data_IF_234987917126
#
_entry.id   IF_234987917126
#
_cell.length_a   1.000
_cell.length_b   1.000
_cell.length_c   1.000
_cell.angle_alpha   90.00
_cell.angle_beta   90.00
_cell.angle_gamma   90.00
#
_symmetry.space_group_name_H-M   'P 1'
#
loop_
_entity.id
_entity.type
_entity.pdbx_description
1 polymer ?
#
# COMPACT_ATOMS: atom_id res chain seq x y z
N UNK A 1 -2.53 -5.61 -25.22
CA UNK A 1 -2.81 -6.47 -23.46
C UNK A 1 -1.92 -5.13 -22.35
N UNK A 2 -2.85 -4.79 -21.36
CA UNK A 2 -2.08 -3.62 -21.11
C UNK A 2 -0.87 -4.08 -19.95
N UNK A 3 -0.09 -3.05 -19.91
CA UNK A 3 1.45 -3.59 -19.43
C UNK A 3 1.33 -3.44 -17.70
N UNK A 4 -0.10 -3.41 -17.33
CA UNK A 4 -0.78 -3.12 -15.90
C UNK A 4 -0.89 -4.46 -15.06
N UNK A 5 -0.27 -5.43 -16.31
CA UNK A 5 -0.04 -7.42 -16.03
C UNK A 5 0.86 -7.54 -14.74
N UNK A 6 0.27 -7.04 -13.83
CA UNK A 6 0.36 -7.67 -12.09
C UNK A 6 1.74 -7.44 -11.56
N UNK A 7 1.82 -6.39 -11.18
CA UNK A 7 3.02 -6.44 -9.80
C UNK A 7 2.79 -7.60 -8.79
N UNK A 8 1.95 -8.05 -8.86
CA UNK A 8 1.81 -9.37 -7.98
C UNK A 8 3.13 -10.24 -8.06
N UNK A 9 4.10 -10.32 -6.87
CA UNK A 9 4.77 -11.38 -6.93
C UNK A 9 5.72 -10.62 -7.03
N UNK A 10 5.79 -9.28 -7.86
CA UNK A 10 7.10 -8.75 -8.06
C UNK A 10 7.67 -8.30 -7.02
N UNK A 11 8.83 -8.08 -6.75
CA UNK A 11 9.73 -7.46 -5.93
C UNK A 11 10.14 -5.64 -6.58
N UNK A 12 10.12 -4.93 -5.31
CA UNK A 12 10.36 -3.72 -5.79
C UNK A 12 11.60 -3.07 -4.45
N UNK A 13 12.68 -3.58 -5.34
CA UNK A 13 14.17 -2.71 -4.05
C UNK A 13 13.74 -1.53 -3.47
N UNK A 14 14.09 -1.11 -2.31
CA UNK A 14 13.83 -0.04 -1.22
C UNK A 14 15.14 -0.30 -0.60
N UNK A 15 15.52 1.38 -0.31
CA UNK A 15 16.75 1.14 0.28
C UNK A 15 18.01 -0.05 0.16
N UNK A 16 19.17 0.14 0.74
CA UNK A 16 20.22 -1.05 0.11
C UNK A 16 19.48 -2.35 -0.02
N UNK A 17 19.00 -2.97 0.85
CA UNK A 17 18.41 -4.43 0.75
C UNK A 17 17.07 -4.66 1.05
N UNK A 18 16.33 -3.71 1.21
CA UNK A 18 15.45 -3.49 1.53
C UNK A 18 14.31 -3.66 0.22
N UNK A 19 12.84 -4.61 0.62
CA UNK A 19 11.93 -4.81 -0.46
C UNK A 19 10.47 -4.46 -0.44
N UNK A 20 9.28 -4.11 -1.25
CA UNK A 20 8.28 -4.73 -1.35
C UNK A 20 7.86 -5.35 -2.05
N UNK A 21 6.84 -6.21 -1.93
CA UNK A 21 6.01 -7.29 -3.12
C UNK A 21 4.90 -7.22 -2.70
N UNK A 22 3.89 -7.09 -3.83
CA UNK A 22 2.79 -7.28 -3.86
C UNK A 22 2.26 -8.79 -3.68
N UNK A 23 1.50 -9.64 -2.44
CA UNK A 23 0.88 -10.30 -2.94
C UNK A 23 -0.14 -10.88 -3.48
N UNK A 24 -1.36 -10.24 -2.62
CA UNK A 24 -2.49 -10.06 -3.73
C UNK A 24 -3.16 -8.88 -3.22
N UNK A 25 -4.25 -8.69 -4.22
CA UNK A 25 -4.86 -7.72 -3.91
C UNK A 25 -6.35 -7.85 -4.23
N UNK A 26 -7.78 -7.27 -3.36
CA UNK A 26 -9.14 -7.80 -3.52
C UNK A 26 -9.64 -5.76 -4.39
N UNK A 27 -10.21 -6.18 -5.76
CA UNK A 27 -10.39 -7.31 -6.40
C UNK A 27 -9.37 -7.95 -6.67
N UNK A 28 -8.72 -9.28 -7.15
CA UNK A 28 -7.74 -9.41 -7.94
C UNK A 28 -7.90 -9.11 -9.38
N UNK A 29 -6.23 -9.19 -9.20
CA UNK A 29 -6.42 -8.60 -10.83
C UNK A 29 -6.58 -9.62 -12.13
N UNK A 30 -6.41 -10.33 -11.92
CA UNK A 30 -6.89 -11.81 -12.43
C UNK A 30 -9.13 -11.76 -12.68
N UNK A 31 -9.53 -11.49 -11.90
CA UNK A 31 -10.92 -11.72 -11.58
C UNK A 31 -11.73 -10.69 -12.70
N UNK A 32 -11.10 -9.82 -13.42
CA UNK A 32 -12.11 -8.65 -14.84
C UNK A 32 -12.26 -7.79 -13.89
N UNK A 33 -12.62 -7.98 -12.53
CA UNK A 33 -13.13 -6.48 -11.88
C UNK A 33 -11.98 -5.91 -11.38
N UNK A 34 -12.11 -4.24 -11.68
CA UNK A 34 -11.03 -3.62 -11.49
C UNK A 34 -11.29 -3.03 -9.98
N UNK A 35 -10.53 -2.04 -9.17
CA UNK A 35 -10.91 -1.58 -7.90
C UNK A 35 -11.41 -0.52 -8.43
N UNK A 36 -11.13 0.03 -8.98
CA UNK A 36 -11.78 1.12 -9.10
C UNK A 36 -13.46 1.08 -9.93
N UNK A 37 -13.90 -0.42 -10.49
CA UNK A 37 -15.28 -0.76 -10.65
C UNK A 37 -15.74 -1.22 -9.62
N UNK A 38 -14.89 -1.70 -8.52
CA UNK A 38 -15.65 -1.62 -6.80
C UNK A 38 -16.02 -0.44 -6.18
N UNK A 39 -14.86 0.83 -6.27
CA UNK A 39 -15.24 1.72 -5.49
C UNK A 39 -16.28 2.08 -5.83
N UNK A 40 -16.99 2.68 -7.16
CA UNK A 40 -17.90 2.63 -7.94
C UNK A 40 -19.17 2.19 -7.91
N UNK A 41 -19.03 0.83 -7.87
CA UNK A 41 -20.04 -0.07 -7.38
C UNK A 41 -20.61 0.19 -5.84
N UNK A 42 -19.29 -0.03 -5.01
CA UNK A 42 -20.47 0.26 -3.73
C UNK A 42 -20.47 1.53 -3.19
N UNK A 43 -20.10 2.99 -3.76
CA UNK A 43 -20.68 4.39 -3.75
C UNK A 43 -22.11 4.31 -4.42
N UNK A 44 -22.31 3.24 -5.39
CA UNK A 44 -23.76 3.45 -6.23
C UNK A 44 -24.22 2.15 -5.53
N UNK A 45 -24.45 2.06 -4.46
CA UNK A 45 -25.17 0.78 -3.87
C UNK A 45 -26.78 0.78 -4.09
N UNK A 46 -26.96 1.87 -3.83
CA UNK A 46 -28.45 2.37 -4.16
C UNK A 46 -28.85 1.76 -5.28
N UNK A 47 -28.03 1.77 -6.53
CA UNK A 47 -28.20 2.07 -7.92
C UNK A 47 -27.99 0.36 -8.29
N UNK A 48 -27.87 -0.41 -7.48
CA UNK A 48 -27.13 -1.79 -7.54
C UNK A 48 -26.02 -1.74 -8.12
N UNK A 49 -25.26 -0.33 -8.14
CA UNK A 49 -23.75 -0.62 -8.28
C UNK A 49 -23.91 -0.59 -9.69
N UNK A 50 -24.81 -0.27 -10.33
CA UNK A 50 -24.75 -0.06 -12.13
C UNK A 50 -23.59 1.08 -12.36
N UNK A 51 -22.44 1.03 -13.44
CA UNK A 51 -21.76 1.60 -14.15
C UNK A 51 -22.55 2.58 -14.78
N UNK A 52 -22.01 4.18 -15.79
CA UNK A 52 -22.84 5.22 -16.09
C UNK A 52 -21.91 5.41 -17.42
N UNK A 53 -20.36 4.00 -17.12
CA UNK A 53 -19.41 4.60 -18.11
C UNK A 53 -18.18 5.11 -17.72
N UNK A 54 -17.22 4.76 -18.33
CA UNK A 54 -15.78 5.19 -17.72
C UNK A 54 -15.06 6.79 -17.60
N UNK A 55 -15.97 7.92 -18.18
CA UNK A 55 -16.01 8.77 -17.70
C UNK A 55 -16.56 9.33 -16.62
N UNK A 56 -17.67 9.00 -17.11
CA UNK A 56 -18.85 9.52 -15.05
C UNK A 56 -18.01 8.96 -14.06
N UNK A 57 -17.50 7.37 -14.10
CA UNK A 57 -16.95 6.83 -13.13
C UNK A 57 -15.55 7.24 -12.69
N UNK A 58 -15.17 7.62 -13.63
CA UNK A 58 -13.55 8.82 -13.39
C UNK A 58 -14.03 10.00 -12.17
N UNK A 59 -14.90 11.03 -12.84
CA UNK A 59 -15.68 12.02 -12.55
C UNK A 59 -16.33 11.10 -10.86
N UNK A 60 -17.20 10.23 -10.62
CA UNK A 60 -17.40 10.05 -9.52
C UNK A 60 -16.15 9.70 -8.67
N UNK A 61 -15.12 9.01 -8.66
CA UNK A 61 -14.13 8.38 -8.02
C UNK A 61 -13.66 9.97 -7.14
N UNK A 62 -13.09 11.03 -8.23
CA UNK A 62 -12.51 12.09 -7.78
C UNK A 62 -13.28 12.77 -7.54
N UNK A 63 -14.85 12.60 -7.24
CA UNK A 63 -15.65 13.46 -6.53
C UNK A 63 -15.72 12.66 -4.98
N UNK A 64 -15.50 11.70 -5.22
CA UNK A 64 -15.76 11.17 -3.72
C UNK A 64 -14.49 10.93 -2.59
N UNK A 65 -13.61 11.76 -3.58
CA UNK A 65 -12.06 11.97 -2.92
C UNK A 65 -12.13 13.15 -2.57
N UNK A 66 -12.54 14.23 -3.45
CA UNK A 66 -12.42 15.60 -3.00
C UNK A 66 -13.27 15.74 -1.83
N UNK A 67 -14.57 14.84 -1.56
CA UNK A 67 -15.33 15.16 -0.49
C UNK A 67 -15.01 14.81 0.76
N UNK A 68 -13.87 13.78 0.25
CA UNK A 68 -13.47 12.54 1.54
C UNK A 68 -14.36 11.67 2.05
N UNK A 69 -14.95 10.91 1.23
CA UNK A 69 -16.38 10.24 0.90
C UNK A 69 -15.12 8.76 0.83
N UNK A 70 -14.60 8.44 2.18
CA UNK A 70 -13.53 7.46 2.05
C UNK A 70 -13.98 5.90 2.13
N UNK A 71 -15.27 5.87 2.65
CA UNK A 71 -16.16 4.18 2.63
C UNK A 71 -16.00 3.92 1.36
N UNK A 72 -16.67 4.28 0.28
CA UNK A 72 -16.36 3.17 -0.92
C UNK A 72 -15.11 2.57 -1.07
N UNK A 73 -13.43 3.28 -0.52
CA UNK A 73 -12.30 3.18 -1.08
C UNK A 73 -12.09 1.89 -0.07
N UNK A 74 -12.65 1.39 0.92
CA UNK A 74 -12.54 0.43 2.29
C UNK A 74 -13.00 -1.26 1.35
N UNK A 75 -13.39 -1.15 0.56
CA UNK A 75 -13.23 -2.33 -0.41
C UNK A 75 -12.67 -2.87 -1.19
N UNK A 76 -11.29 -1.80 -1.20
CA UNK A 76 -9.90 -2.10 -2.04
C UNK A 76 -9.11 -2.71 -0.90
N UNK A 77 -8.32 -4.13 -1.02
CA UNK A 77 -7.69 -4.61 0.22
C UNK A 77 -6.56 -5.04 -0.70
N UNK A 78 -5.45 -4.91 0.25
CA UNK A 78 -3.97 -5.30 -0.53
C UNK A 78 -2.92 -5.89 0.76
N UNK A 79 -2.51 -6.88 0.27
CA UNK A 79 -1.43 -7.73 1.29
C UNK A 79 -0.12 -7.87 0.56
N UNK A 80 0.84 -7.42 1.18
CA UNK A 80 2.49 -6.56 0.85
C UNK A 80 2.87 -7.91 2.03
N UNK A 81 3.88 -8.10 1.14
CA UNK A 81 5.35 -9.09 2.00
C UNK A 81 6.52 -7.68 2.12
N UNK A 82 6.94 -7.33 3.22
CA UNK A 82 7.78 -6.24 3.26
C UNK A 82 9.00 -6.76 3.67
N UNK A 83 10.11 -6.41 3.54
CA UNK A 83 11.55 -6.49 4.03
C UNK A 83 12.23 -5.12 3.98
N UNK A 84 12.10 -4.94 5.67
CA UNK A 84 12.64 -3.15 6.30
C UNK A 84 13.70 -3.58 7.21
N UNK A 85 14.45 -2.51 7.93
CA UNK A 85 14.53 -2.20 8.64
C UNK A 85 13.85 -2.36 9.77
N UNK A 86 14.53 -3.03 10.97
CA UNK A 86 13.60 -2.72 12.17
C UNK A 86 12.59 -1.61 12.47
N UNK A 87 13.70 -0.64 12.54
CA UNK A 87 13.57 1.34 12.99
C UNK A 87 12.37 1.26 12.34
N UNK A 88 11.98 0.69 10.77
CA UNK A 88 11.03 1.78 10.07
C UNK A 88 9.49 0.75 10.67
N UNK A 89 9.90 -0.34 10.69
CA UNK A 89 8.71 -1.05 11.31
C UNK A 89 7.79 -0.50 12.47
N UNK A 90 8.67 -0.13 13.64
CA UNK A 90 8.59 0.57 14.54
C UNK A 90 7.32 1.83 14.46
N UNK A 91 7.39 2.70 13.35
CA UNK A 91 7.00 3.76 12.81
C UNK A 91 5.48 3.22 11.70
N UNK A 92 5.64 1.81 10.88
CA UNK A 92 5.01 1.64 10.65
C UNK A 92 4.10 1.09 10.99
N UNK A 93 4.14 -0.25 12.24
CA UNK A 93 3.24 -0.60 13.26
C UNK A 93 1.51 0.34 13.91
N UNK A 94 2.35 2.01 13.98
CA UNK A 94 1.58 2.96 14.58
C UNK A 94 0.42 2.94 13.70
N UNK A 95 -0.14 2.61 12.18
CA UNK A 95 -1.24 2.35 11.54
C UNK A 95 -2.28 1.30 12.06
N UNK A 96 -2.93 1.75 12.54
CA UNK A 96 -3.70 0.70 13.34
C UNK A 96 -4.79 0.02 12.81
N UNK A 97 -5.05 0.81 11.76
CA UNK A 97 -6.28 0.15 10.12
C UNK A 97 -5.98 -1.26 10.15
N UNK A 98 -4.77 -1.44 9.68
CA UNK A 98 -4.33 -2.59 9.04
C UNK A 98 -3.94 -3.56 10.25
N UNK A 99 -3.66 -4.95 8.97
CA UNK A 99 -2.57 -6.19 9.78
C UNK A 99 -2.05 -6.83 9.88
N UNK A 100 -1.23 -7.03 10.64
CA UNK A 100 0.14 -7.19 10.49
C UNK A 100 0.90 -8.71 10.96
N UNK A 101 1.90 -9.22 10.59
CA UNK A 101 2.52 -10.26 10.97
C UNK A 101 4.19 -10.17 10.89
N UNK A 102 4.76 -10.39 11.63
CA UNK A 102 5.98 -9.97 11.61
C UNK A 102 6.70 -10.96 11.98
N UNK A 103 8.07 -11.66 11.44
CA UNK A 103 9.09 -12.64 11.76
C UNK A 103 9.75 -12.11 13.03
N UNK A 104 9.66 -13.47 13.79
CA UNK A 104 9.77 -13.02 15.12
C UNK A 104 11.46 -13.93 15.54
N UNK A 105 12.21 -13.17 15.91
CA UNK A 105 13.71 -13.58 16.46
C UNK A 105 13.71 -14.66 17.56
N UNK A 106 11.86 -14.76 18.34
CA UNK A 106 12.03 -16.08 19.16
C UNK A 106 12.03 -16.82 19.06
N UNK A 107 11.92 -17.18 17.60
CA UNK A 107 11.38 -18.17 16.67
C UNK A 107 12.43 -19.06 15.87
N UNK A 108 13.53 -17.73 15.73
CA UNK A 108 14.19 -18.08 14.19
C UNK A 108 15.34 -17.34 14.82
N UNK A 109 16.42 -17.55 13.89
CA UNK A 109 17.53 -17.30 14.30
C UNK A 109 17.66 -16.46 13.20
N UNK A 110 18.48 -14.71 13.19
CA UNK A 110 18.25 -13.51 12.32
C UNK A 110 19.46 -13.87 11.77
N UNK A 111 19.50 -13.38 10.20
CA UNK A 111 21.04 -13.39 9.55
C UNK A 111 21.80 -12.03 10.01
N UNK A 112 23.11 -12.32 10.85
CA UNK A 112 23.48 -11.24 11.75
C UNK A 112 24.04 -10.38 10.49
N UNK A 113 24.11 -10.33 8.96
CA UNK A 113 25.23 -9.51 8.13
C UNK A 113 23.45 -8.79 7.32
N UNK A 114 22.53 -8.65 7.81
CA UNK A 114 21.24 -7.93 6.91
C UNK A 114 20.79 -7.08 7.79
N UNK A 115 21.41 -5.89 7.68
CA UNK A 115 21.20 -4.40 8.29
C UNK A 115 21.47 -3.52 7.25
N UNK A 116 20.62 -2.26 7.48
CA UNK A 116 20.16 -1.28 6.66
C UNK A 116 21.88 -0.54 6.89
N UNK A 117 22.62 -0.06 5.93
CA UNK A 117 23.43 0.57 5.81
C UNK A 117 22.93 1.68 4.95
N UNK A 118 22.99 2.94 5.41
CA UNK A 118 22.57 4.48 4.61
C UNK A 118 23.66 4.86 4.09
N UNK A 119 23.09 5.21 2.54
CA UNK A 119 24.56 5.54 1.30
C UNK A 119 24.71 6.82 1.86
N UNK A 120 24.50 7.99 2.69
CA UNK A 120 24.32 8.94 3.18
C UNK A 120 23.89 9.32 4.19
N UNK A 121 24.54 10.49 5.31
CA UNK A 121 24.01 11.04 6.56
C UNK A 121 23.34 12.30 6.65
N UNK A 122 22.14 12.18 6.98
CA UNK A 122 21.63 13.40 6.96
C UNK A 122 21.35 13.90 8.42
N UNK A 123 21.46 15.70 8.50
CA UNK A 123 21.48 16.59 9.35
C UNK A 123 19.88 16.60 9.89
N UNK A 124 20.02 16.96 11.24
CA UNK A 124 18.04 17.58 11.60
C UNK A 124 17.62 18.30 10.72
N UNK A 125 16.84 17.88 10.56
CA UNK A 125 15.75 19.15 9.83
C UNK A 125 15.50 20.16 11.13
N UNK A 126 15.55 21.53 10.56
CA UNK A 126 14.94 22.75 11.27
C UNK A 126 13.77 22.78 12.00
N UNK A 127 13.11 22.32 11.40
CA UNK A 127 11.47 23.06 11.74
C UNK A 127 10.80 21.78 12.06
N UNK A 128 11.22 20.09 12.30
CA UNK A 128 11.13 19.18 12.40
C UNK A 128 11.68 18.12 13.16
N UNK A 129 11.58 17.95 14.56
CA UNK A 129 12.30 17.17 15.12
C UNK A 129 11.75 15.75 14.89
N UNK A 130 11.48 15.11 14.30
CA UNK A 130 11.31 13.60 13.77
C UNK A 130 11.73 13.93 12.43
N UNK A 131 12.16 14.78 11.96
CA UNK A 131 12.74 14.63 10.00
C UNK A 131 14.62 14.97 9.82
N UNK A 132 15.06 14.68 9.28
CA UNK A 132 16.12 14.45 8.74
C UNK A 132 16.08 15.93 7.58
N UNK A 133 17.17 17.00 7.11
CA UNK A 133 17.50 18.22 6.21
C UNK A 133 18.29 16.97 5.34
N UNK A 134 17.36 16.79 4.25
CA UNK A 134 17.44 15.93 3.10
C UNK A 134 16.41 15.62 2.55
#
# INVERSE_FOLDING_TARGET
MDERQTLIGKRIGVLDRGWLELIDAMPHPASGVSADSVVVASARVSLLGESKGEEADRKLIHYLMRHRHTTPFEHVVMTFRVHAPLVVWWQWVRHRTASYNLMSGRYIELPEDDYYVPTEWRLQAKHNRQASQG
#
